data_IF_610391944997
#
_entry.id   IF_610391944997
#
_cell.length_a   1.000
_cell.length_b   1.000
_cell.length_c   1.000
_cell.angle_alpha   90.00
_cell.angle_beta   90.00
_cell.angle_gamma   90.00
#
_symmetry.space_group_name_H-M   'P 1'
#
loop_
_entity.id
_entity.type
_entity.pdbx_description
1 polymer ?
#
# COMPACT_ATOMS: atom_id res chain seq x y z
N UNK A 1 -19.17 19.86 11.12
CA UNK A 1 -18.36 18.88 10.02
C UNK A 1 -16.82 18.30 10.10
N UNK A 2 -16.10 17.46 11.18
CA UNK A 2 -14.93 17.07 10.45
C UNK A 2 -15.11 16.30 9.25
N UNK A 3 -14.23 16.91 8.28
CA UNK A 3 -13.87 16.84 6.72
C UNK A 3 -13.24 15.46 6.71
N UNK A 4 -13.03 14.72 6.33
CA UNK A 4 -12.59 12.92 6.10
C UNK A 4 -11.42 13.50 5.70
N UNK A 5 -10.27 13.16 6.22
CA UNK A 5 -8.71 13.05 4.86
C UNK A 5 -8.71 11.72 4.61
N UNK A 6 -7.76 11.84 3.39
CA UNK A 6 -7.43 10.76 2.66
C UNK A 6 -5.66 10.82 2.75
N UNK A 7 -5.53 9.89 3.15
CA UNK A 7 -3.69 9.28 2.98
C UNK A 7 -3.28 7.94 1.83
N UNK A 8 -2.47 8.00 1.29
CA UNK A 8 -1.99 7.27 0.31
C UNK A 8 -0.76 7.03 0.58
N UNK A 9 -0.11 5.71 0.78
CA UNK A 9 0.89 4.94 1.57
C UNK A 9 1.77 4.72 -0.13
N UNK A 10 2.79 4.72 -0.40
CA UNK A 10 3.39 4.18 -1.71
C UNK A 10 4.72 3.42 -0.88
N UNK A 11 4.99 2.32 -0.26
CA UNK A 11 5.94 1.99 0.31
C UNK A 11 6.64 1.38 -1.00
N UNK A 12 8.12 1.30 -0.45
CA UNK A 12 9.15 0.55 -2.00
C UNK A 12 8.95 -1.00 -1.64
N UNK A 13 9.11 -1.31 -2.57
CA UNK A 13 8.96 -3.07 -3.04
C UNK A 13 9.45 -3.91 -1.72
N UNK A 14 9.15 -5.22 -1.20
CA UNK A 14 9.81 -5.79 -0.30
C UNK A 14 9.07 -6.02 1.01
N UNK A 15 8.60 -7.34 1.60
CA UNK A 15 8.20 -7.39 2.53
C UNK A 15 8.63 -6.69 4.24
N UNK A 16 9.52 -6.56 4.70
CA UNK A 16 9.62 -5.76 5.39
C UNK A 16 9.24 -3.93 5.76
N UNK A 17 9.20 -3.72 4.10
CA UNK A 17 8.43 -2.19 3.99
C UNK A 17 7.11 -2.46 4.05
N UNK A 18 6.76 -3.23 3.35
CA UNK A 18 5.05 -3.21 3.58
C UNK A 18 4.60 -3.27 4.51
N UNK A 19 5.28 -4.52 5.84
CA UNK A 19 4.54 -4.85 7.26
C UNK A 19 4.86 -3.54 8.00
N UNK A 20 5.73 -2.80 7.72
CA UNK A 20 5.95 -1.59 8.43
C UNK A 20 5.30 -0.29 8.35
N UNK A 21 4.63 -0.33 7.06
CA UNK A 21 3.83 0.70 6.96
C UNK A 21 2.89 0.35 6.64
N UNK A 22 1.75 -0.81 6.67
CA UNK A 22 0.95 -1.57 7.30
C UNK A 22 0.66 -1.21 8.74
N UNK A 23 1.36 -1.47 9.58
CA UNK A 23 1.63 -1.50 11.29
C UNK A 23 1.48 -0.14 11.40
N UNK A 24 1.90 1.11 10.66
CA UNK A 24 2.06 2.79 10.66
C UNK A 24 0.78 2.88 10.34
N UNK A 25 -0.14 2.36 9.31
CA UNK A 25 -1.45 2.89 9.14
C UNK A 25 -2.30 2.66 9.88
N UNK A 26 -2.28 1.24 10.52
CA UNK A 26 -3.02 0.88 11.72
C UNK A 26 -3.21 1.58 12.73
N UNK A 27 -1.84 2.40 13.60
CA UNK A 27 -1.38 3.54 14.08
C UNK A 27 -2.60 4.36 14.09
N UNK A 28 -1.86 4.81 12.71
CA UNK A 28 -2.70 6.64 12.66
C UNK A 28 -4.22 6.52 12.37
N UNK A 29 -4.71 4.96 11.63
CA UNK A 29 -6.19 4.91 11.93
C UNK A 29 -6.60 5.21 13.15
N UNK A 30 -6.15 4.36 14.17
CA UNK A 30 -6.61 4.15 15.43
C UNK A 30 -6.42 5.71 15.83
N UNK A 31 -5.51 7.04 15.68
CA UNK A 31 -5.28 7.79 16.58
C UNK A 31 -6.40 8.71 15.55
N UNK A 32 -6.63 8.72 14.88
CA UNK A 32 -8.10 9.75 13.76
C UNK A 32 -9.24 8.81 13.09
N UNK A 33 -10.23 8.65 13.37
CA UNK A 33 -11.22 8.48 13.28
C UNK A 33 -11.70 9.09 12.03
N UNK A 34 -11.51 10.47 11.65
CA UNK A 34 -11.45 10.76 10.25
C UNK A 34 -10.80 10.78 9.28
N UNK A 35 -9.69 10.07 9.44
CA UNK A 35 -8.45 9.31 8.20
C UNK A 35 -8.94 7.96 7.39
N UNK A 36 -8.93 8.24 6.28
CA UNK A 36 -8.77 7.00 5.43
C UNK A 36 -7.83 6.73 4.71
N UNK A 37 -6.66 5.26 4.61
CA UNK A 37 -5.66 5.41 3.83
C UNK A 37 -5.63 4.14 2.87
N UNK A 38 -5.25 4.44 1.64
CA UNK A 38 -4.74 3.34 0.92
C UNK A 38 -3.21 3.29 0.68
N UNK A 39 -3.33 2.21 0.87
CA UNK A 39 -1.87 1.25 0.69
C UNK A 39 -1.41 0.44 -1.00
N UNK A 40 -0.58 1.30 -1.05
CA UNK A 40 -0.43 0.97 -2.93
C UNK A 40 0.58 0.15 -2.62
N UNK A 41 0.52 -1.23 -3.54
CA UNK A 41 0.90 -2.89 -3.41
C UNK A 41 1.53 -3.10 -4.67
N UNK A 42 3.13 -2.94 -4.86
CA UNK A 42 3.92 -3.25 -5.70
C UNK A 42 4.50 -4.82 -5.74
N UNK A 43 3.99 -5.41 -6.73
CA UNK A 43 4.32 -6.82 -6.66
C UNK A 43 5.54 -7.15 -7.60
N UNK A 44 6.70 -7.63 -7.15
CA UNK A 44 7.78 -7.91 -7.77
C UNK A 44 7.35 -9.40 -8.26
N UNK A 45 8.08 -9.99 -9.21
CA UNK A 45 7.59 -11.36 -10.29
C UNK A 45 7.66 -12.55 -9.19
N UNK A 46 8.64 -12.08 -8.50
CA UNK A 46 9.13 -13.34 -7.22
C UNK A 46 9.05 -13.17 -6.01
N UNK A 47 8.14 -12.39 -5.41
CA UNK A 47 7.69 -12.25 -4.16
C UNK A 47 6.21 -12.42 -3.34
N UNK A 48 6.01 -14.31 -3.34
CA UNK A 48 5.26 -14.91 -2.87
C UNK A 48 4.56 -15.06 -1.40
N UNK A 49 5.81 -13.90 -0.63
CA UNK A 49 5.29 -13.59 0.90
C UNK A 49 4.64 -12.49 0.88
N UNK A 50 4.73 -11.29 -0.35
CA UNK A 50 3.86 -9.77 -0.23
C UNK A 50 2.01 -10.59 -0.59
N UNK A 51 2.26 -11.49 -1.44
CA UNK A 51 0.72 -11.85 -1.97
C UNK A 51 0.48 -12.51 -0.66
N UNK A 52 0.68 -13.48 0.27
CA UNK A 52 0.26 -14.61 0.98
C UNK A 52 -0.40 -12.84 2.50
N UNK A 53 1.05 -12.44 2.52
CA UNK A 53 0.45 -11.01 3.93
C UNK A 53 -0.69 -10.50 3.54
N UNK A 54 -1.04 -10.08 1.98
CA UNK A 54 -1.74 -9.24 1.98
C UNK A 54 -3.31 -9.94 2.08
N UNK A 55 -3.02 -11.01 1.40
CA UNK A 55 -4.49 -11.89 1.52
C UNK A 55 -4.77 -12.32 3.28
N UNK A 56 -3.32 -12.45 3.88
CA UNK A 56 -3.73 -12.61 5.23
C UNK A 56 -4.83 -11.06 5.76
N UNK A 57 -4.33 -10.39 5.42
CA UNK A 57 -4.87 -8.86 5.87
C UNK A 57 -6.44 -8.75 5.68
N UNK A 58 -6.60 -9.37 4.12
CA UNK A 58 -8.01 -8.77 3.90
C UNK A 58 -8.77 -10.18 4.16
N UNK A 59 -8.38 -11.47 4.87
CA UNK A 59 -8.89 -12.23 5.43
C UNK A 59 -9.07 -11.52 7.12
N UNK A 60 -8.22 -10.91 7.55
CA UNK A 60 -8.62 -10.53 9.03
C UNK A 60 -9.58 -9.08 9.16
N UNK A 61 -10.80 -9.02 9.15
CA UNK A 61 -12.00 -8.56 8.63
C UNK A 61 -12.50 -7.80 10.04
N UNK A 62 -11.67 -8.37 11.49
CA UNK A 62 -12.01 -8.24 12.76
C UNK A 62 -11.73 -7.16 13.21
N UNK A 63 -10.67 -6.09 12.45
CA UNK A 63 -10.51 -4.77 13.04
C UNK A 63 -11.39 -3.64 12.98
N UNK A 64 -11.49 -3.43 13.64
CA UNK A 64 -12.28 -1.74 13.49
C UNK A 64 -12.23 -0.68 12.11
N UNK A 65 -10.60 -0.73 11.82
CA UNK A 65 -9.98 0.10 11.20
C UNK A 65 -10.29 -0.81 9.57
N UNK A 66 -10.62 -1.76 9.00
CA UNK A 66 -10.53 -2.81 7.99
C UNK A 66 -11.44 -1.61 7.02
N UNK A 67 -12.58 -0.78 7.57
CA UNK A 67 -12.70 -0.74 6.35
C UNK A 67 -12.31 0.60 5.89
N UNK A 68 -11.16 1.51 6.61
CA UNK A 68 -10.89 2.44 6.34
C UNK A 68 -9.44 2.76 5.37
N UNK A 69 -9.42 1.66 5.91
CA UNK A 69 -7.55 1.10 5.16
C UNK A 69 -8.09 0.04 3.64
N UNK A 70 -7.40 0.47 2.66
CA UNK A 70 -7.64 -0.23 1.52
C UNK A 70 -5.94 -0.54 0.69
N UNK A 71 -5.83 -1.51 0.54
CA UNK A 71 -5.29 -2.18 -0.42
C UNK A 71 -5.11 -2.41 -1.88
N UNK A 72 -4.50 -1.73 -2.65
CA UNK A 72 -4.74 -1.23 -4.32
C UNK A 72 -3.14 -1.94 -4.63
N UNK A 73 -3.66 -2.89 -6.00
CA UNK A 73 -2.52 -3.88 -6.57
C UNK A 73 -2.57 -2.65 -7.38
N UNK A 74 -1.67 -2.41 -7.57
CA UNK A 74 -0.74 -2.01 -9.02
C UNK A 74 -0.17 -2.69 -9.93
N UNK A 75 -1.09 -2.52 -11.75
CA UNK A 75 0.01 -3.40 -12.69
C UNK A 75 1.18 -3.62 -12.59
N UNK A 76 1.85 -5.26 -12.55
CA UNK A 76 2.69 -5.71 -12.29
C UNK A 76 3.99 -4.98 -13.71
N UNK A 77 4.76 -4.25 -13.11
CA UNK A 77 5.90 -3.58 -13.56
C UNK A 77 7.05 -4.75 -13.54
N UNK A 78 7.57 -4.99 -14.74
CA UNK A 78 8.89 -6.51 -15.09
C UNK A 78 9.59 -6.59 -14.38
N UNK A 79 10.51 -7.97 -14.14
CA UNK A 79 11.56 -8.48 -14.01
C UNK A 79 12.30 -7.58 -13.13
N UNK A 80 12.29 -7.99 -11.88
CA UNK A 80 14.04 -8.05 -11.24
C UNK A 80 14.64 -6.89 -10.79
N UNK A 81 14.48 -6.27 -10.73
CA UNK A 81 15.38 -4.94 -10.53
C UNK A 81 14.07 -3.64 -9.66
N UNK A 82 14.54 -3.34 -8.34
CA UNK A 82 13.65 -2.09 -7.35
C UNK A 82 14.25 -0.70 -8.45
N UNK A 83 15.17 -0.87 -9.06
CA UNK A 83 15.61 0.66 -9.35
C UNK A 83 14.87 0.87 -10.47
N UNK A 84 15.12 -0.27 -11.27
CA UNK A 84 14.30 0.01 -12.96
C UNK A 84 12.72 0.26 -12.08
N UNK A 85 12.48 -0.37 -11.41
CA UNK A 85 11.04 0.12 -10.86
C UNK A 85 10.50 1.08 -10.29
N UNK A 86 11.45 1.75 -9.74
CA UNK A 86 10.90 3.08 -9.02
C UNK A 86 11.13 4.20 -9.97
N UNK A 87 12.25 3.86 -11.14
CA UNK A 87 12.08 4.87 -12.57
C UNK A 87 11.15 4.84 -13.06
N UNK A 88 10.66 3.26 -13.61
CA UNK A 88 9.53 3.16 -14.64
C UNK A 88 8.34 4.21 -14.02
N UNK A 89 8.30 3.42 -12.74
CA UNK A 89 6.72 3.73 -11.94
C UNK A 89 7.08 5.96 -12.06
N UNK A 90 7.91 6.36 -12.08
CA UNK A 90 7.91 8.04 -11.74
C UNK A 90 7.83 8.32 -13.53
N UNK A 91 8.29 7.87 -14.46
CA UNK A 91 8.14 7.83 -16.14
C UNK A 91 6.66 7.48 -16.46
N UNK A 92 6.41 6.72 -15.73
CA UNK A 92 4.71 6.18 -16.39
C UNK A 92 3.75 7.09 -15.73
N UNK A 93 3.77 7.12 -14.10
CA UNK A 93 2.90 8.05 -13.57
C UNK A 93 3.19 9.22 -13.39
N UNK A 94 4.32 10.07 -13.77
CA UNK A 94 4.33 11.33 -13.63
C UNK A 94 3.71 12.35 -14.79
N UNK A 95 3.33 11.66 -16.00
CA UNK A 95 2.78 12.82 -16.78
C UNK A 95 1.11 12.67 -16.32
N UNK A 96 0.52 11.61 -15.32
CA UNK A 96 -0.64 11.44 -15.08
C UNK A 96 -0.82 12.60 -13.87
N UNK A 97 0.35 12.93 -13.34
CA UNK A 97 -0.31 13.75 -12.47
C UNK A 97 -0.11 15.35 -12.41
N UNK A 98 -1.81 15.69 -12.08
CA UNK A 98 -1.95 16.78 -12.60
C UNK A 98 -1.48 18.03 -11.39
#
# INVERSE_FOLDING_TARGET
MTKKAGLVFIPTPGIGHLVSTVQLAKLLLHLDSNLSISVLIMKPSYDSKITSYIDSLAADTTSTTASRIKFINLPQAFSGDINNFMSTLVQTQGPLVK
#
